data_IF_615037785090
#
_entry.id   IF_615037785090
#
_cell.length_a   1.000
_cell.length_b   1.000
_cell.length_c   1.000
_cell.angle_alpha   90.00
_cell.angle_beta   90.00
_cell.angle_gamma   90.00
#
_symmetry.space_group_name_H-M   'P 1'
#
loop_
_entity.id
_entity.type
_entity.pdbx_description
1 polymer ?
#
# COMPACT_ATOMS: atom_id res chain seq x y z
N UNK A 1 6.36 -4.72 -7.07
CA UNK A 1 6.72 -6.03 -8.44
C UNK A 1 5.38 -6.55 -8.77
N UNK A 2 5.67 -6.83 -10.42
CA UNK A 2 4.87 -7.55 -10.64
C UNK A 2 5.32 -8.79 -11.78
N UNK A 3 4.86 -9.81 -12.24
CA UNK A 3 4.79 -10.72 -13.28
C UNK A 3 4.02 -10.50 -14.24
N UNK A 4 4.25 -10.98 -15.09
CA UNK A 4 3.46 -11.22 -16.46
C UNK A 4 3.19 -12.66 -16.35
N UNK A 5 2.43 -13.14 -17.68
CA UNK A 5 2.02 -14.27 -18.17
C UNK A 5 3.20 -15.43 -18.90
N UNK A 6 4.38 -14.60 -19.33
CA UNK A 6 5.51 -15.08 -19.90
C UNK A 6 6.48 -15.40 -18.87
N UNK A 7 6.41 -15.07 -17.76
CA UNK A 7 7.47 -15.41 -16.68
C UNK A 7 8.40 -14.29 -16.36
N UNK A 8 7.97 -13.17 -17.20
CA UNK A 8 8.91 -11.91 -16.74
C UNK A 8 8.62 -10.95 -15.72
N UNK A 9 9.50 -10.71 -14.82
CA UNK A 9 9.13 -10.20 -13.50
C UNK A 9 9.89 -8.53 -13.52
N UNK A 10 8.87 -7.54 -13.68
CA UNK A 10 9.02 -6.22 -13.21
C UNK A 10 9.23 -5.68 -11.92
N UNK A 11 10.17 -5.04 -11.68
CA UNK A 11 10.52 -4.37 -10.54
C UNK A 11 10.70 -2.91 -10.39
N UNK A 12 9.54 -2.29 -9.22
CA UNK A 12 9.98 -1.11 -9.35
C UNK A 12 11.50 -0.93 -8.54
N UNK A 13 11.97 0.62 -8.65
CA UNK A 13 12.95 1.00 -7.39
C UNK A 13 12.64 2.18 -7.53
N UNK A 14 14.17 2.94 -6.61
CA UNK A 14 14.04 3.80 -6.44
C UNK A 14 13.87 4.93 -6.99
N UNK A 15 14.31 4.49 -8.43
CA UNK A 15 13.82 5.80 -9.90
C UNK A 15 13.92 5.07 -11.05
N UNK A 16 13.73 3.73 -10.73
CA UNK A 16 13.76 3.54 -12.33
C UNK A 16 13.17 2.36 -12.51
N UNK A 17 12.29 1.32 -13.18
CA UNK A 17 11.59 0.34 -13.01
C UNK A 17 12.48 -0.47 -14.56
N UNK A 18 12.83 -1.88 -13.33
CA UNK A 18 13.42 -3.43 -14.25
C UNK A 18 12.81 -4.15 -14.70
N UNK A 19 13.08 -4.65 -15.52
CA UNK A 19 12.69 -5.97 -15.94
C UNK A 19 13.67 -7.33 -15.83
N UNK A 20 13.48 -8.23 -15.48
CA UNK A 20 14.03 -9.88 -15.27
C UNK A 20 13.21 -10.96 -16.42
N UNK A 21 13.89 -10.90 -17.11
CA UNK A 21 13.46 -11.97 -18.58
C UNK A 21 13.08 -13.73 -17.65
N UNK A 22 12.78 -14.23 -18.22
CA UNK A 22 13.12 -15.95 -18.00
C UNK A 22 14.25 -15.98 -18.64
N UNK A 23 14.92 -17.11 -17.54
CA UNK A 23 16.30 -17.54 -18.18
C UNK A 23 16.14 -18.70 -18.50
N UNK A 24 15.94 -18.81 -20.03
CA UNK A 24 15.20 -19.83 -20.54
C UNK A 24 17.01 -21.05 -20.97
N UNK A 25 18.02 -20.52 -20.29
CA UNK A 25 19.45 -21.81 -20.45
C UNK A 25 19.68 -22.19 -18.97
N UNK A 26 18.49 -21.81 -18.00
CA UNK A 26 18.96 -22.51 -16.53
C UNK A 26 17.80 -23.69 -16.77
N UNK A 27 18.40 -25.21 -16.36
CA UNK A 27 17.49 -25.83 -16.12
C UNK A 27 16.75 -25.89 -14.88
N UNK A 28 16.77 -24.97 -13.70
CA UNK A 28 16.51 -25.15 -12.28
C UNK A 28 14.92 -23.78 -12.68
N UNK A 29 14.83 -23.19 -13.61
CA UNK A 29 14.35 -22.11 -13.68
C UNK A 29 15.22 -20.92 -12.94
N UNK A 30 15.11 -19.70 -13.23
CA UNK A 30 15.59 -18.67 -13.51
C UNK A 30 15.24 -17.08 -13.65
N UNK A 31 15.69 -16.01 -12.96
CA UNK A 31 15.39 -14.72 -13.46
C UNK A 31 17.20 -14.09 -14.42
N UNK A 32 17.07 -13.92 -15.65
CA UNK A 32 18.04 -13.36 -15.93
C UNK A 32 18.76 -11.44 -15.63
N UNK A 33 19.42 -11.58 -16.10
CA UNK A 33 20.08 -9.79 -16.25
C UNK A 33 18.78 -9.03 -16.06
N UNK A 34 19.30 -8.08 -14.88
CA UNK A 34 18.65 -6.57 -14.38
C UNK A 34 18.58 -5.96 -15.86
N UNK A 35 17.46 -5.77 -16.64
CA UNK A 35 17.20 -4.60 -17.75
C UNK A 35 16.60 -3.25 -17.11
N UNK A 36 16.90 -2.66 -17.78
CA UNK A 36 15.96 -0.96 -17.29
C UNK A 36 15.75 -0.76 -18.37
N UNK A 37 13.97 -0.66 -18.08
CA UNK A 37 13.36 -0.37 -19.04
C UNK A 37 12.85 1.35 -19.08
N UNK A 38 13.05 1.93 -18.24
CA UNK A 38 12.79 3.62 -17.99
C UNK A 38 13.21 3.96 -16.40
N UNK A 39 13.37 5.69 -16.76
CA UNK A 39 14.02 6.01 -14.75
C UNK A 39 13.28 7.31 -15.03
N UNK A 40 12.52 7.09 -14.10
CA UNK A 40 11.82 8.56 -13.80
C UNK A 40 13.10 9.45 -12.99
N UNK A 41 12.70 11.30 -12.58
CA UNK A 41 13.45 11.72 -12.10
C UNK A 41 13.65 11.21 -10.63
N UNK A 42 14.96 12.12 -10.01
CA UNK A 42 15.33 11.73 -8.99
C UNK A 42 13.84 11.68 -7.93
N UNK A 43 14.23 10.87 -6.46
CA UNK A 43 13.19 11.02 -5.43
C UNK A 43 11.93 10.18 -5.81
N UNK A 44 11.60 10.12 -7.36
CA UNK A 44 10.37 9.32 -7.16
C UNK A 44 9.86 8.05 -7.09
N UNK A 45 10.99 7.30 -6.43
CA UNK A 45 10.15 6.32 -5.82
C UNK A 45 9.33 5.21 -6.50
N UNK A 46 9.14 4.18 -6.67
CA UNK A 46 8.56 3.55 -7.52
C UNK A 46 7.49 2.31 -6.74
N UNK A 47 6.26 2.62 -6.42
CA UNK A 47 5.77 1.01 -5.04
C UNK A 47 5.18 0.57 -5.64
N UNK A 48 4.48 0.85 -6.33
CA UNK A 48 3.70 -0.63 -7.28
C UNK A 48 3.75 -0.35 -8.50
N UNK A 49 3.39 -1.79 -9.57
CA UNK A 49 3.25 -1.36 -11.17
C UNK A 49 2.09 -2.68 -11.03
N UNK A 50 1.39 -2.44 -12.05
CA UNK A 50 0.21 -2.88 -12.90
C UNK A 50 0.09 -3.02 -13.76
N UNK A 51 -0.01 -4.55 -14.70
CA UNK A 51 -0.31 -5.12 -15.92
C UNK A 51 -1.16 -4.78 -17.00
N UNK A 52 -1.61 -4.66 -18.19
CA UNK A 52 -2.31 -4.63 -18.88
C UNK A 52 -2.36 -4.85 -20.11
N UNK A 53 -2.35 -5.52 -20.62
CA UNK A 53 -2.22 -6.41 -22.10
C UNK A 53 -0.06 -5.98 -22.04
N UNK A 54 -0.11 -5.57 -23.14
CA UNK A 54 1.27 -4.68 -23.10
C UNK A 54 1.57 -3.30 -22.52
N UNK A 55 0.87 -3.10 -21.65
CA UNK A 55 0.93 -1.88 -21.04
C UNK A 55 0.94 -1.59 -20.00
N UNK A 56 2.40 -0.91 -19.15
CA UNK A 56 2.81 -0.87 -17.46
C UNK A 56 2.04 0.16 -17.25
N UNK A 57 1.63 -0.11 -16.33
CA UNK A 57 1.29 1.21 -15.46
C UNK A 57 2.10 1.55 -14.34
N UNK A 58 2.61 1.95 -13.42
CA UNK A 58 3.73 2.44 -12.20
C UNK A 58 3.07 3.77 -11.73
N UNK A 59 3.25 3.53 -10.48
CA UNK A 59 2.69 4.16 -8.93
C UNK A 59 4.03 4.89 -8.63
N UNK A 60 5.11 6.10 -9.18
CA UNK A 60 5.89 7.12 -8.21
C UNK A 60 5.37 7.71 -7.68
N UNK A 61 5.69 7.64 -6.16
CA UNK A 61 5.42 8.87 -4.96
C UNK A 61 5.41 10.16 -5.48
N UNK A 62 6.24 10.26 -6.43
CA UNK A 62 5.86 12.11 -6.22
C UNK A 62 4.67 12.69 -7.67
N UNK A 63 4.97 11.87 -8.18
CA UNK A 63 4.25 12.21 -9.61
C UNK A 63 2.67 11.08 -9.93
N UNK A 64 2.27 10.37 -9.13
CA UNK A 64 1.41 9.82 -9.40
C UNK A 64 0.95 8.47 -10.45
N UNK A 65 -0.31 8.75 -10.90
CA UNK A 65 -0.01 7.22 -11.34
C UNK A 65 0.46 7.37 -13.20
N UNK A 66 1.55 6.57 -13.38
CA UNK A 66 2.18 6.98 -14.99
C UNK A 66 1.65 5.39 -15.59
N UNK A 67 1.07 5.55 -17.45
CA UNK A 67 1.71 5.07 -18.11
C UNK A 67 2.33 4.32 -18.93
N UNK A 68 3.22 3.55 -18.75
CA UNK A 68 4.29 3.45 -20.06
C UNK A 68 3.75 2.39 -21.15
N UNK A 69 3.14 3.04 -22.15
CA UNK A 69 2.62 2.27 -23.40
C UNK A 69 3.45 1.11 -24.50
N UNK A 70 3.25 -0.02 -24.01
CA UNK A 70 4.35 -1.45 -25.05
C UNK A 70 5.24 -1.83 -24.00
N UNK A 71 5.62 -1.29 -22.65
CA UNK A 71 6.65 -1.50 -22.29
C UNK A 71 6.97 -2.51 -21.59
N UNK A 72 5.46 -3.44 -21.51
CA UNK A 72 6.32 -4.64 -21.37
C UNK A 72 6.91 -5.62 -22.14
N UNK A 73 7.08 -5.64 -23.44
CA UNK A 73 7.44 -6.08 -24.57
C UNK A 73 8.90 -5.10 -25.13
N UNK A 74 9.01 -3.56 -24.93
CA UNK A 74 9.69 -2.97 -25.34
C UNK A 74 10.98 -2.48 -24.29
N UNK A 75 12.49 -2.60 -24.68
CA UNK A 75 13.04 -2.47 -23.81
C UNK A 75 13.89 -1.01 -24.28
N UNK A 76 13.60 -0.21 -25.15
CA UNK A 76 14.38 0.98 -25.87
C UNK A 76 13.36 1.77 -26.51
N UNK A 77 13.63 3.04 -25.84
CA UNK A 77 12.93 4.20 -25.83
C UNK A 77 11.03 4.20 -25.71
N UNK A 78 11.10 3.49 -24.51
CA UNK A 78 10.13 3.65 -23.64
C UNK A 78 9.68 4.66 -23.42
N UNK A 79 8.43 5.71 -23.64
CA UNK A 79 8.06 6.29 -23.07
C UNK A 79 6.53 6.82 -21.85
N UNK A 80 7.02 7.58 -20.91
CA UNK A 80 5.82 7.55 -19.68
C UNK A 80 4.67 8.86 -19.84
N UNK A 81 3.72 8.26 -19.67
CA UNK A 81 2.70 9.38 -20.22
C UNK A 81 1.88 9.13 -18.30
N UNK A 82 2.13 10.81 -17.88
CA UNK A 82 1.29 11.17 -16.48
C UNK A 82 -0.23 10.88 -16.47
N UNK A 83 -0.82 9.93 -15.90
CA UNK A 83 -2.09 9.72 -16.07
C UNK A 83 -3.27 10.96 -14.57
N UNK A 84 -2.90 10.27 -13.44
CA UNK A 84 -3.46 11.24 -12.81
C UNK A 84 -2.10 11.64 -11.62
N UNK A 85 -2.33 12.97 -10.81
CA UNK A 85 -1.63 13.48 -9.96
C UNK A 85 -2.47 14.60 -9.32
N UNK A 86 -1.67 15.32 -8.30
CA UNK A 86 -2.45 15.96 -8.02
C UNK A 86 -2.18 16.31 -6.17
N UNK A 87 -1.73 15.05 -5.99
CA UNK A 87 -1.58 14.69 -4.12
C UNK A 87 -0.38 15.92 -4.04
N UNK A 88 -0.22 16.18 -2.61
CA UNK A 88 1.25 17.19 -2.00
C UNK A 88 2.09 15.93 -2.65
N UNK A 89 3.42 16.29 -2.52
CA UNK A 89 4.80 15.68 -2.35
C UNK A 89 5.88 16.20 -0.74
N UNK A 90 4.82 15.33 0.25
CA UNK A 90 5.40 16.03 1.51
C UNK A 90 6.20 14.93 2.61
N UNK A 91 5.70 13.67 1.54
CA UNK A 91 5.85 12.45 2.81
C UNK A 91 5.85 11.43 2.13
N UNK A 92 6.81 10.14 2.12
CA UNK A 92 6.74 9.21 1.23
C UNK A 92 5.76 8.41 1.17
N UNK A 93 5.11 7.96 2.48
CA UNK A 93 4.30 7.22 3.06
C UNK A 93 3.28 7.60 3.44
N UNK A 94 2.75 9.05 2.55
CA UNK A 94 1.38 9.30 2.68
C UNK A 94 1.04 10.45 1.51
N UNK A 95 1.39 9.35 0.55
CA UNK A 95 0.78 9.71 -1.12
C UNK A 95 -0.07 8.36 -1.65
N UNK A 96 -0.25 8.34 -3.04
CA UNK A 96 -0.62 7.21 -3.94
C UNK A 96 0.60 6.02 -3.39
N UNK A 97 0.24 4.65 -3.50
CA UNK A 97 0.53 3.82 -3.20
C UNK A 97 0.41 2.33 -4.21
N UNK A 98 -0.50 2.06 -3.92
CA UNK A 98 -0.74 0.57 -4.44
C UNK A 98 -1.60 0.52 -5.76
N UNK A 99 -1.77 -0.37 -6.28
CA UNK A 99 -2.63 -0.63 -7.72
C UNK A 99 -3.00 -1.73 -7.99
N UNK A 100 -4.30 -2.07 -7.95
CA UNK A 100 -4.75 -2.89 -8.60
C UNK A 100 -5.63 -3.16 -9.62
N UNK A 101 -6.54 -3.88 -10.59
CA UNK A 101 -7.12 -3.86 -11.62
C UNK A 101 -8.58 -4.93 -11.13
N UNK A 102 -9.37 -3.61 -11.20
CA UNK A 102 -11.00 -4.71 -10.98
C UNK A 102 -10.94 -5.35 -11.88
N UNK A 103 -12.01 -6.37 -12.22
CA UNK A 103 -13.09 -7.17 -12.55
C UNK A 103 -13.88 -6.37 -13.29
N UNK A 104 -14.46 -4.75 -13.43
CA UNK A 104 -14.78 -3.78 -13.62
C UNK A 104 -13.79 -3.17 -15.08
N UNK A 105 -12.71 -3.33 -14.86
CA UNK A 105 -11.89 -3.06 -16.02
C UNK A 105 -10.93 -1.62 -15.43
N UNK A 106 -11.38 -0.90 -14.13
CA UNK A 106 -11.16 -0.16 -13.43
C UNK A 106 -9.91 -0.35 -12.92
N UNK A 107 -8.81 0.93 -12.94
CA UNK A 107 -7.70 1.23 -12.16
C UNK A 107 -7.76 1.64 -10.78
N UNK A 108 -7.67 0.66 -9.00
CA UNK A 108 -7.98 1.09 -8.39
C UNK A 108 -6.45 1.32 -7.53
N UNK A 109 -6.66 2.74 -6.78
CA UNK A 109 -5.15 3.40 -6.56
C UNK A 109 -5.40 3.35 -4.58
N UNK A 110 -4.88 3.03 -4.10
CA UNK A 110 -4.70 3.13 -2.78
C UNK A 110 -4.00 4.88 -2.59
N UNK A 111 -4.48 5.63 -1.62
CA UNK A 111 -4.32 6.68 -0.87
C UNK A 111 -4.04 7.07 0.53
N UNK A 112 -2.90 7.12 0.61
CA UNK A 112 -2.04 7.69 2.78
C UNK A 112 -2.46 9.20 2.72
N UNK A 113 -3.14 9.39 3.45
CA UNK A 113 -3.71 10.66 4.70
C UNK A 113 -2.29 11.50 4.10
N UNK A 114 -2.23 12.56 3.33
CA UNK A 114 -1.71 13.79 3.11
C UNK A 114 -2.14 14.74 4.08
N UNK A 115 -2.14 14.67 4.83
CA UNK A 115 -2.53 15.69 6.56
C UNK A 115 -1.60 15.53 7.29
N UNK A 116 -0.65 14.26 7.41
CA UNK A 116 0.34 14.22 8.44
C UNK A 116 0.83 15.38 9.34
N UNK A 117 1.50 16.05 8.60
CA UNK A 117 2.28 17.25 9.08
C UNK A 117 1.48 18.34 9.49
N UNK A 118 0.33 18.18 8.52
CA UNK A 118 -0.35 19.75 8.39
C UNK A 118 -2.08 19.70 9.11
N UNK A 119 -2.12 18.32 9.17
CA UNK A 119 -3.31 18.58 9.95
C UNK A 119 -3.55 18.96 11.32
N UNK A 120 -4.63 19.43 11.44
CA UNK A 120 -5.24 19.70 12.63
C UNK A 120 -6.01 18.49 13.73
N UNK A 121 -5.30 17.47 14.16
CA UNK A 121 -5.73 16.24 14.71
C UNK A 121 -6.73 16.51 15.83
N UNK A 122 -6.85 17.80 16.42
CA UNK A 122 -7.52 18.41 17.67
C UNK A 122 -8.77 18.65 16.44
N UNK A 123 -8.95 19.34 15.34
CA UNK A 123 -10.78 19.58 14.97
C UNK A 123 -11.05 18.48 14.92
N UNK A 124 -12.57 18.35 15.16
CA UNK A 124 -13.14 17.40 14.34
C UNK A 124 -13.28 16.43 12.90
N UNK A 125 -12.86 17.95 11.93
CA UNK A 125 -12.92 17.33 10.62
C UNK A 125 -11.31 17.35 10.07
N UNK A 126 -10.63 15.88 10.49
CA UNK A 126 -9.10 15.97 9.97
C UNK A 126 -9.23 15.54 8.72
N UNK A 127 -9.72 16.48 7.83
CA UNK A 127 -9.94 16.94 6.16
C UNK A 127 -8.99 17.87 5.83
N UNK A 128 -8.49 17.10 4.52
CA UNK A 128 -7.86 17.82 3.66
C UNK A 128 -8.68 18.52 2.12
N UNK A 129 -8.27 19.33 1.63
CA UNK A 129 -9.09 19.82 0.42
C UNK A 129 -7.64 19.52 -1.00
N UNK A 130 -8.12 18.69 -1.85
CA UNK A 130 -7.15 18.86 -2.65
C UNK A 130 -7.76 18.69 -4.31
N UNK A 131 -7.45 18.68 -5.18
CA UNK A 131 -7.53 19.23 -6.47
C UNK A 131 -6.88 17.77 -7.36
N UNK A 132 -7.14 16.67 -7.89
CA UNK A 132 -6.35 15.31 -8.60
C UNK A 132 -6.76 16.24 -10.13
N UNK A 133 -5.80 15.99 -11.00
CA UNK A 133 -4.86 16.05 -12.38
C UNK A 133 -5.64 15.06 -13.20
N UNK A 134 -6.45 14.85 -14.21
CA UNK A 134 -6.80 13.48 -14.91
C UNK A 134 -6.48 13.46 -16.21
N UNK A 135 -5.93 13.20 -16.73
CA UNK A 135 -5.77 12.46 -18.55
C UNK A 135 -6.83 11.77 -19.20
N UNK A 136 -7.49 12.02 -20.21
CA UNK A 136 -6.75 12.90 -21.26
C UNK A 136 -7.16 14.21 -21.14
N UNK A 137 -8.58 14.57 -20.92
CA UNK A 137 -8.90 15.83 -20.99
C UNK A 137 -8.20 16.98 -19.94
N UNK A 138 -7.12 17.12 -19.18
CA UNK A 138 -6.77 17.60 -17.89
C UNK A 138 -8.14 17.63 -17.25
N UNK A 139 -8.62 16.89 -16.51
CA UNK A 139 -10.42 17.09 -15.69
C UNK A 139 -9.64 17.47 -14.28
N UNK A 140 -10.32 18.26 -13.64
CA UNK A 140 -9.81 18.45 -12.28
C UNK A 140 -11.06 17.92 -11.60
N UNK A 141 -10.75 16.98 -10.61
CA UNK A 141 -11.67 16.13 -9.68
C UNK A 141 -11.02 16.50 -8.37
N UNK A 142 -12.12 17.36 -7.49
CA UNK A 142 -11.83 18.11 -6.64
C UNK A 142 -11.78 16.76 -5.50
N UNK A 143 -10.71 16.28 -4.47
CA UNK A 143 -11.20 15.53 -3.25
C UNK A 143 -11.66 16.16 -1.88
N UNK A 144 -12.09 16.33 -1.61
CA UNK A 144 -12.25 15.93 0.25
C UNK A 144 -12.59 15.02 1.18
N UNK A 145 -11.22 14.81 2.11
CA UNK A 145 -11.60 13.63 3.08
C UNK A 145 -10.19 13.54 3.77
N UNK A 146 -9.85 12.22 4.16
CA UNK A 146 -8.40 11.69 3.92
C UNK A 146 -8.41 10.41 3.74
N UNK A 147 -6.89 9.83 2.98
CA UNK A 147 -6.33 8.58 2.34
C UNK A 147 -7.66 7.74 1.77
N UNK A 148 -7.90 6.50 1.69
CA UNK A 148 -8.78 5.93 0.80
C UNK A 148 -8.31 5.16 0.00
N UNK A 149 -9.23 4.74 -0.86
CA UNK A 149 -9.19 4.28 -2.67
C UNK A 149 -10.04 5.01 -3.51
N UNK A 150 -9.49 5.42 -4.49
CA UNK A 150 -10.10 5.79 -5.81
C UNK A 150 -9.73 4.40 -6.65
N UNK A 151 -10.55 5.24 -8.04
CA UNK A 151 -10.25 4.33 -9.28
C UNK A 151 -10.70 5.21 -10.46
N UNK A 152 -9.64 4.79 -11.54
CA UNK A 152 -9.65 5.67 -12.60
C UNK A 152 -9.58 4.55 -13.77
N UNK A 153 -10.03 4.95 -14.82
CA UNK A 153 -10.19 4.12 -16.43
C UNK A 153 -8.85 4.48 -16.92
N UNK A 154 -8.52 3.18 -17.46
CA UNK A 154 -7.10 3.25 -17.80
C UNK A 154 -6.45 3.86 -18.32
N UNK A 155 -7.26 5.07 -19.07
CA UNK A 155 -6.34 6.20 -19.86
C UNK A 155 -6.37 7.28 -18.84
N UNK A 156 -6.92 7.22 -17.25
CA UNK A 156 -6.56 8.23 -16.73
C UNK A 156 -7.98 9.24 -16.37
N UNK A 157 -9.12 8.31 -17.08
CA UNK A 157 -10.33 9.62 -17.18
C UNK A 157 -11.19 8.88 -16.03
N UNK A 158 -12.33 9.42 -15.79
CA UNK A 158 -13.16 9.16 -14.77
C UNK A 158 -12.86 8.20 -13.69
N UNK A 159 -12.10 9.63 -12.91
CA UNK A 159 -11.26 9.21 -11.34
C UNK A 159 -12.54 9.47 -10.11
N UNK A 160 -12.50 8.72 -9.41
CA UNK A 160 -13.98 8.21 -8.85
C UNK A 160 -13.37 7.63 -7.32
N UNK A 161 -13.71 8.46 -6.39
CA UNK A 161 -13.77 8.11 -4.31
C UNK A 161 -14.51 6.99 -4.96
N UNK A 162 -13.97 5.51 -4.14
CA UNK A 162 -14.47 4.08 -3.56
C UNK A 162 -14.79 4.31 -2.28
N UNK A 163 -13.66 4.34 -1.40
CA UNK A 163 -13.81 4.74 -0.08
C UNK A 163 -12.81 5.84 0.42
N UNK A 164 -12.59 5.97 2.26
CA UNK A 164 -11.99 7.07 2.87
C UNK A 164 -11.34 6.52 4.23
N UNK A 165 -10.99 7.55 4.24
CA UNK A 165 -10.41 7.34 5.93
C UNK A 165 -9.47 6.21 5.84
N UNK A 166 -8.41 6.03 5.18
CA UNK A 166 -7.20 5.27 5.62
C UNK A 166 -5.82 6.14 6.32
N UNK A 167 -4.88 5.92 6.77
CA UNK A 167 -4.08 6.58 7.34
C UNK A 167 -2.52 6.28 6.07
N UNK A 168 -2.22 4.63 6.06
CA UNK A 168 -1.42 4.50 5.07
C UNK A 168 -1.40 3.24 4.51
N UNK A 169 -2.37 3.07 3.26
CA UNK A 169 -2.15 1.81 2.81
C UNK A 169 -1.54 2.10 1.76
N UNK A 170 -0.90 0.64 1.72
CA UNK A 170 0.23 0.41 0.64
C UNK A 170 0.07 -0.49 -0.52
N UNK A 171 -0.87 -1.27 -0.54
CA UNK A 171 -1.33 -2.20 -1.52
C UNK A 171 -3.25 -2.21 -1.36
N UNK A 172 -3.23 -2.65 -2.68
CA UNK A 172 -4.98 -3.38 -2.75
C UNK A 172 -4.32 -4.64 -3.40
N UNK A 173 -5.91 -5.69 -2.70
CA UNK A 173 -5.86 -6.98 -3.81
C UNK A 173 -7.58 -7.06 -3.92
N UNK A 174 -7.58 -7.68 -5.21
CA UNK A 174 -9.00 -8.65 -5.31
C UNK A 174 -8.48 -9.78 -4.40
N UNK A 175 -9.83 -10.41 -4.08
CA UNK A 175 -10.52 -11.97 -3.73
C UNK A 175 -10.52 -12.71 -4.76
N UNK A 176 -10.69 -14.13 -5.13
CA UNK A 176 -11.48 -14.60 -6.01
C UNK A 176 -13.02 -14.59 -6.34
N UNK A 177 -13.78 -14.18 -5.46
CA UNK A 177 -14.90 -12.99 -5.79
C UNK A 177 -15.28 -11.71 -5.89
N UNK A 178 -14.15 -11.17 -5.88
CA UNK A 178 -14.24 -9.60 -6.53
C UNK A 178 -14.13 -8.74 -4.90
N UNK A 179 -14.36 -9.54 -4.14
CA UNK A 179 -13.81 -8.15 -2.72
C UNK A 179 -12.35 -7.52 -3.05
N UNK A 180 -12.55 -6.35 -2.70
CA UNK A 180 -11.02 -5.65 -2.52
C UNK A 180 -10.70 -5.31 -1.13
N UNK A 181 -9.63 -5.59 -1.03
CA UNK A 181 -8.76 -5.46 0.53
C UNK A 181 -7.70 -4.74 0.14
N UNK A 182 -7.45 -3.82 1.13
CA UNK A 182 -6.61 -3.47 2.14
C UNK A 182 -5.63 -3.28 2.75
N UNK A 183 -4.42 -3.27 3.02
CA UNK A 183 -3.98 -2.81 4.45
C UNK A 183 -3.76 -1.62 4.88
N UNK A 184 -3.77 -0.95 5.58
CA UNK A 184 -3.82 0.36 6.44
C UNK A 184 -2.43 0.09 7.70
N UNK A 185 -1.17 1.02 7.69
CA UNK A 185 0.00 0.92 8.41
C UNK A 185 -0.46 1.70 9.73
N UNK A 186 0.36 1.23 10.66
CA UNK A 186 -0.37 1.57 12.02
C UNK A 186 0.77 3.23 12.23
N UNK A 187 0.04 4.27 13.31
CA UNK A 187 0.97 5.69 14.05
C UNK A 187 2.12 5.17 14.23
N UNK A 188 3.13 4.63 13.54
CA UNK A 188 4.45 4.41 14.16
C UNK A 188 5.14 5.30 15.15
N UNK A 189 4.76 5.59 15.92
CA UNK A 189 4.93 6.69 17.28
C UNK A 189 4.17 7.81 17.76
N UNK A 190 2.78 7.68 17.51
CA UNK A 190 2.08 8.41 19.07
C UNK A 190 1.43 7.58 20.08
N UNK A 191 2.26 7.58 21.48
CA UNK A 191 2.72 6.43 21.79
C UNK A 191 1.66 7.01 23.70
N UNK A 192 0.54 6.47 23.48
CA UNK A 192 0.25 6.00 24.96
C UNK A 192 -0.94 4.67 24.30
N UNK A 193 -0.93 4.64 23.68
CA UNK A 193 -1.95 2.86 23.22
C UNK A 193 -1.52 2.45 21.63
N UNK A 194 -0.81 1.32 21.34
CA UNK A 194 -0.72 0.45 19.91
C UNK A 194 -1.85 0.91 19.62
N UNK A 195 -1.69 1.14 18.59
CA UNK A 195 -2.91 0.72 17.28
C UNK A 195 -2.16 -0.29 16.51
N UNK A 196 -2.97 -1.70 15.78
CA UNK A 196 -2.29 -2.09 14.95
C UNK A 196 -2.52 -1.88 13.77
N UNK A 197 -1.77 -2.14 12.90
CA UNK A 197 -1.99 -2.00 11.44
C UNK A 197 -3.45 -2.79 10.86
N UNK A 198 -3.78 -2.33 9.78
CA UNK A 198 -5.13 -2.81 9.77
C UNK A 198 -5.44 -3.84 8.48
N UNK A 199 -6.47 -5.00 8.79
CA UNK A 199 -6.76 -5.46 7.18
C UNK A 199 -8.26 -4.62 7.01
N UNK A 200 -8.58 -4.09 5.88
CA UNK A 200 -9.66 -3.80 5.38
C UNK A 200 -10.21 -4.13 4.20
N UNK A 201 -11.81 -4.53 4.65
CA UNK A 201 -12.51 -5.01 3.66
C UNK A 201 -13.17 -3.32 2.45
N UNK A 202 -12.71 -3.35 1.14
CA UNK A 202 -12.93 -2.00 1.17
C UNK A 202 -14.20 -2.05 0.31
N UNK A 203 -15.58 -1.30 0.66
CA UNK A 203 -16.66 -0.98 0.07
C UNK A 203 -17.17 0.22 -0.01
N UNK A 204 -17.75 0.06 -1.56
CA UNK A 204 -17.73 1.65 -2.22
C UNK A 204 -19.14 2.58 -0.82
N UNK A 205 -18.59 3.76 -0.56
CA UNK A 205 -18.96 4.96 0.28
C UNK A 205 -17.98 4.87 1.71
N UNK A 206 -17.22 3.33 1.77
CA UNK A 206 -16.54 3.22 3.02
C UNK A 206 -15.94 4.07 3.74
N UNK A 207 -16.17 4.61 5.06
CA UNK A 207 -15.15 5.35 5.75
C UNK A 207 -15.01 4.64 6.98
N UNK A 208 -13.46 4.78 6.63
CA UNK A 208 -12.24 3.95 7.75
C UNK A 208 -11.98 4.23 9.17
N UNK A 209 -12.43 5.83 9.07
CA UNK A 209 -11.89 6.70 10.31
C UNK A 209 -11.06 7.26 10.82
N UNK A 210 -9.99 6.99 9.73
CA UNK A 210 -8.66 7.36 10.63
C UNK A 210 -9.01 8.83 10.28
N UNK A 211 -8.53 10.06 11.31
CA UNK A 211 -7.61 9.40 12.20
C UNK A 211 -8.55 9.12 13.43
N UNK A 212 -9.53 9.13 13.96
CA UNK A 212 -10.27 8.91 14.87
C UNK A 212 -10.99 7.46 14.93
N UNK A 213 -11.14 6.81 14.26
CA UNK A 213 -11.74 5.48 13.89
C UNK A 213 -11.09 4.25 14.49
N UNK A 214 -9.57 4.61 15.27
CA UNK A 214 -8.54 3.23 15.82
C UNK A 214 -9.11 3.19 16.99
N UNK A 215 -8.54 1.68 17.41
CA UNK A 215 -9.39 1.48 18.69
C UNK A 215 -8.69 2.50 19.70
N UNK A 216 -9.46 3.22 20.36
CA UNK A 216 -9.37 4.17 21.93
C UNK A 216 -8.21 3.24 22.86
N UNK A 217 -8.47 1.82 23.12
CA UNK A 217 -7.58 1.22 23.94
C UNK A 217 -7.36 -0.17 23.27
N UNK A 218 -6.13 -0.49 24.01
CA UNK A 218 -5.44 -1.89 23.99
C UNK A 218 -6.46 -3.17 24.72
N UNK A 219 -7.07 -4.70 24.01
CA UNK A 219 -7.75 -5.06 24.88
C UNK A 219 -6.30 -5.95 25.44
N UNK A 220 -6.23 -6.71 26.67
CA UNK A 220 -5.27 -6.70 27.27
C UNK A 220 -4.49 -7.78 26.66
N UNK A 221 -3.48 -8.06 26.76
CA UNK A 221 -2.63 -9.22 25.57
C UNK A 221 -3.25 -10.43 26.64
N UNK A 222 -3.49 -11.44 25.49
CA UNK A 222 -3.68 -13.00 26.53
C UNK A 222 -1.74 -13.04 26.98
N UNK A 223 -2.11 -13.41 28.23
CA UNK A 223 -0.71 -13.73 29.01
C UNK A 223 -0.23 -15.11 28.13
N UNK A 224 0.72 -15.04 27.45
CA UNK A 224 1.52 -16.67 26.99
C UNK A 224 1.71 -17.18 27.74
N UNK A 225 1.55 -18.13 28.31
CA UNK A 225 2.05 -19.11 29.64
C UNK A 225 3.29 -19.40 29.23
N UNK A 226 3.57 -18.96 30.50
CA UNK A 226 5.22 -18.54 30.98
C UNK A 226 5.73 -20.12 30.33
N UNK A 227 7.15 -20.02 29.71
CA UNK A 227 7.55 -21.23 29.40
C UNK A 227 8.08 -22.31 30.44
N UNK A 228 7.39 -23.06 30.65
CA UNK A 228 7.94 -24.20 31.85
C UNK A 228 9.08 -24.63 32.10
N UNK A 229 9.84 -23.80 33.08
CA UNK A 229 11.27 -23.45 33.19
C UNK A 229 11.84 -24.92 34.21
N UNK A 230 12.27 -26.03 33.29
CA UNK A 230 12.14 -27.19 33.88
C UNK A 230 13.33 -27.44 35.00
N UNK A 231 13.26 -26.49 35.54
CA UNK A 231 14.07 -26.65 37.13
C UNK A 231 14.15 -27.42 38.11
N UNK A 232 14.04 -28.58 37.93
CA UNK A 232 13.85 -29.68 38.88
C UNK A 232 14.44 -29.20 40.30
N UNK A 233 13.48 -28.44 41.19
CA UNK A 233 13.78 -28.46 42.62
C UNK A 233 13.98 -29.92 42.94
N UNK A 234 15.17 -30.75 43.19
CA UNK A 234 15.24 -31.68 44.16
C UNK A 234 15.01 -31.46 45.92
N UNK A 235 14.44 -32.66 46.77
CA UNK A 235 13.66 -32.34 47.52
C UNK A 235 15.06 -32.10 48.94
N UNK A 236 14.86 -31.10 49.43
CA UNK A 236 15.18 -30.89 50.94
C UNK A 236 14.67 -31.37 52.30
N UNK A 237 14.74 -32.54 52.46
CA UNK A 237 14.18 -33.32 53.91
C UNK A 237 14.90 -32.51 54.95
N UNK A 238 14.03 -32.13 56.08
CA UNK A 238 14.12 -32.52 57.48
C UNK A 238 14.05 -31.35 58.42
N UNK A 239 13.02 -32.03 59.09
CA UNK A 239 12.36 -31.21 60.68
C UNK A 239 10.98 -30.33 60.91
N UNK A 240 10.31 -31.34 61.01
CA UNK A 240 8.78 -31.12 62.17
C UNK A 240 9.16 -30.70 63.32
N UNK A 241 8.30 -30.22 63.81
CA UNK A 241 6.96 -30.25 64.51
C UNK A 241 5.85 -29.26 64.37
N UNK A 242 4.54 -29.33 64.34
CA UNK A 242 3.96 -28.42 65.17
C UNK A 242 3.29 -27.26 65.35
N UNK A 243 2.00 -26.43 65.14
CA UNK A 243 0.59 -27.13 65.89
C UNK A 243 -0.26 -25.81 65.46
N UNK A 244 -1.84 -26.32 64.91
CA UNK A 244 -3.48 -25.79 65.06
C UNK A 244 -3.04 -24.43 65.85
N UNK A 245 -3.95 -23.97 64.53
CA UNK A 245 -5.10 -23.49 64.73
C UNK A 245 -5.62 -22.24 63.30
#
# INVERSE_FOLDING_TARGET
>A
MRADAAGRLFVGGREAIFVYEPDDTSTSGGLGKRQEIFRFPADSWVYDLEIRGNDLYAMPKTAGLYLLPGAVTKRNGVQARRLVWGHPDYHPHQCFHGLAWGPDGYLYLSLGDMLVFYGDFRRPDHWGHWTFFCQPKGTKVPYTGVGGVLRCRPDGSDLQVVARGTRNSCGLVFDSRWNLFTHDNDHEGLPLDYVPGRLLHVTPGADFGWPRGWMPTKPPRPRRPAPDDGQGHGPRGSGGPDVLR
#
